data_IF_232997515395
#
_entry.id   IF_232997515395
#
_cell.length_a   1.000
_cell.length_b   1.000
_cell.length_c   1.000
_cell.angle_alpha   90.00
_cell.angle_beta   90.00
_cell.angle_gamma   90.00
#
_symmetry.space_group_name_H-M   'P 1'
#
loop_
_entity.id
_entity.type
_entity.pdbx_description
1 polymer ?
#
# COMPACT_ATOMS: atom_id res chain seq x y z
N UNK A 1 10.26 11.39 -32.88
CA UNK A 1 10.59 11.78 -31.60
C UNK A 1 10.68 10.13 -30.64
N UNK A 2 11.28 9.78 -29.96
CA UNK A 2 11.44 8.63 -29.57
C UNK A 2 10.19 8.89 -27.97
N UNK A 3 9.39 7.70 -28.18
CA UNK A 3 7.71 7.58 -26.94
C UNK A 3 8.42 7.75 -25.77
N UNK A 4 7.68 7.87 -24.90
CA UNK A 4 8.08 8.25 -23.16
C UNK A 4 7.21 6.44 -23.12
N UNK A 5 7.99 5.80 -22.62
CA UNK A 5 8.07 4.37 -22.28
C UNK A 5 7.29 4.23 -20.84
N UNK A 6 5.99 4.11 -20.29
CA UNK A 6 5.47 4.31 -19.11
C UNK A 6 4.66 2.84 -18.51
N UNK A 7 4.96 2.05 -17.14
CA UNK A 7 4.81 1.11 -16.57
C UNK A 7 3.39 1.39 -15.82
N UNK A 8 2.41 0.90 -15.40
CA UNK A 8 1.88 1.23 -14.23
C UNK A 8 1.53 0.20 -13.55
N UNK A 9 1.46 0.35 -11.89
CA UNK A 9 1.35 -0.37 -10.44
C UNK A 9 -0.16 0.11 -10.19
N UNK A 10 -1.02 -0.79 -10.40
CA UNK A 10 -2.32 -0.64 -9.84
C UNK A 10 -3.51 -0.50 -11.00
N UNK A 11 -4.73 -1.78 -10.95
CA UNK A 11 -5.63 -1.69 -11.63
C UNK A 11 -6.89 -1.29 -11.31
N UNK A 12 -7.07 -0.82 -9.95
CA UNK A 12 -8.16 -0.12 -9.22
C UNK A 12 -8.77 1.13 -9.95
N UNK A 13 -9.88 1.50 -9.21
CA UNK A 13 -11.27 2.23 -10.41
C UNK A 13 -10.19 3.68 -10.63
N UNK A 14 -8.72 4.23 -9.54
CA UNK A 14 -8.60 5.56 -9.90
C UNK A 14 -7.22 5.13 -10.91
N UNK A 15 -6.72 3.65 -10.79
CA UNK A 15 -5.69 3.12 -11.59
C UNK A 15 -6.06 3.30 -13.38
N UNK A 16 -7.37 2.68 -13.60
CA UNK A 16 -8.46 2.69 -14.60
C UNK A 16 -8.41 4.46 -15.02
N UNK A 17 -8.66 5.07 -14.03
CA UNK A 17 -8.68 6.55 -14.61
C UNK A 17 -7.51 7.10 -14.77
N UNK A 18 -6.16 6.76 -14.11
CA UNK A 18 -4.96 7.11 -14.82
C UNK A 18 -4.84 6.68 -16.40
N UNK A 19 -5.04 5.20 -16.25
CA UNK A 19 -4.76 4.61 -17.75
C UNK A 19 -5.34 5.48 -18.64
N UNK A 20 -6.88 5.23 -18.11
CA UNK A 20 -7.53 6.66 -19.52
C UNK A 20 -7.09 7.96 -19.56
N UNK A 21 -6.69 8.69 -19.05
CA UNK A 21 -5.67 9.84 -19.54
C UNK A 21 -4.41 9.75 -19.84
N UNK A 22 -3.49 8.59 -19.87
CA UNK A 22 -2.25 8.30 -20.37
C UNK A 22 -2.81 7.98 -21.97
N UNK A 23 -3.93 7.37 -22.06
CA UNK A 23 -4.09 7.10 -23.93
C UNK A 23 -4.55 8.29 -24.57
N UNK A 24 -4.73 9.22 -24.02
CA UNK A 24 -4.88 10.81 -24.47
C UNK A 24 -3.38 11.76 -24.75
N UNK A 25 -2.31 11.37 -24.09
CA UNK A 25 -1.02 12.21 -24.45
C UNK A 25 -0.62 11.59 -25.23
N UNK A 26 0.41 12.70 -26.39
CA UNK A 26 0.70 12.54 -27.00
C UNK A 26 2.15 11.81 -26.92
N UNK A 27 2.82 10.89 -27.77
CA UNK A 27 4.53 10.62 -27.64
C UNK A 27 4.26 10.05 -26.53
N UNK A 28 3.48 9.08 -26.03
CA UNK A 28 3.56 8.45 -24.68
C UNK A 28 3.01 6.19 -25.58
N UNK A 29 3.97 5.44 -24.64
CA UNK A 29 3.77 4.50 -24.53
C UNK A 29 3.83 3.45 -23.32
N UNK A 30 2.51 2.95 -23.22
CA UNK A 30 2.14 1.83 -22.18
C UNK A 30 2.46 0.59 -22.24
N UNK A 31 3.74 0.75 -21.72
CA UNK A 31 4.34 -1.07 -21.89
C UNK A 31 3.72 -2.31 -21.07
N UNK A 32 3.05 -1.66 -20.21
CA UNK A 32 2.74 -2.87 -18.63
C UNK A 32 1.43 -2.14 -18.42
N UNK A 33 1.12 -2.71 -17.19
CA UNK A 33 0.06 -2.48 -16.24
C UNK A 33 -0.25 -3.61 -15.26
N UNK A 34 0.31 -3.50 -14.05
CA UNK A 34 0.37 -5.01 -13.08
C UNK A 34 -1.11 -4.52 -12.19
N UNK A 35 -1.28 -5.52 -11.71
CA UNK A 35 -2.02 -5.38 -10.48
C UNK A 35 -1.40 -5.99 -9.24
N UNK A 36 -2.12 -6.20 -8.23
CA UNK A 36 -1.98 -6.82 -7.26
C UNK A 36 -1.32 -8.30 -6.95
N UNK A 37 -1.04 -9.23 -7.79
CA UNK A 37 -0.67 -10.26 -8.14
C UNK A 37 0.47 -10.51 -9.04
N UNK A 38 0.04 -9.47 -10.34
CA UNK A 38 1.66 -9.48 -10.95
C UNK A 38 3.13 -8.87 -10.36
N UNK A 39 4.00 -9.68 -10.95
CA UNK A 39 5.13 -9.33 -10.77
C UNK A 39 5.69 -8.21 -11.29
N UNK A 40 5.55 -7.02 -10.73
CA UNK A 40 5.79 -5.85 -11.56
C UNK A 40 7.32 -5.53 -11.57
N UNK A 41 8.04 -5.71 -10.79
CA UNK A 41 9.46 -6.03 -10.89
C UNK A 41 10.16 -6.45 -11.49
N UNK A 42 9.71 -7.68 -12.12
CA UNK A 42 10.01 -8.50 -13.20
C UNK A 42 9.92 -7.69 -14.87
N UNK A 43 9.32 -6.14 -14.82
CA UNK A 43 8.74 -5.79 -16.13
C UNK A 43 9.60 -5.63 -16.89
N UNK A 44 9.43 -5.20 -17.98
CA UNK A 44 10.51 -4.24 -18.95
C UNK A 44 10.99 -3.03 -18.63
N UNK A 45 11.64 -2.74 -18.84
CA UNK A 45 12.67 -1.15 -18.34
C UNK A 45 11.56 -0.37 -19.16
N UNK A 46 11.21 0.99 -18.32
CA UNK A 46 10.39 1.91 -19.05
C UNK A 46 11.19 3.14 -18.43
N UNK A 47 10.69 4.43 -19.02
CA UNK A 47 10.65 5.75 -18.43
C UNK A 47 10.20 6.06 -17.32
N UNK A 48 9.45 5.82 -16.99
CA UNK A 48 7.87 6.38 -15.88
C UNK A 48 7.46 5.13 -15.52
N UNK A 49 7.56 5.13 -14.19
CA UNK A 49 6.77 4.09 -13.36
C UNK A 49 4.88 5.42 -12.68
N UNK A 50 4.01 4.69 -12.99
CA UNK A 50 2.72 5.51 -12.47
C UNK A 50 1.91 4.50 -11.47
N UNK A 51 2.12 4.44 -9.58
CA UNK A 51 1.82 4.08 -8.63
C UNK A 51 0.31 4.40 -8.15
N UNK A 52 -0.08 3.63 -8.41
CA UNK A 52 -1.59 3.77 -8.35
C UNK A 52 -2.32 2.49 -7.42
N UNK A 53 -1.16 1.65 -6.67
CA UNK A 53 -1.56 1.03 -5.77
C UNK A 53 -2.06 1.27 -4.18
N UNK A 54 -2.77 0.56 -3.34
CA UNK A 54 -2.85 1.14 -1.91
C UNK A 54 -1.38 1.73 -1.38
N UNK A 55 -2.09 2.50 -0.11
CA UNK A 55 -0.38 3.72 0.15
C UNK A 55 0.07 2.55 1.11
N UNK A 56 -0.01 2.04 1.72
CA UNK A 56 1.00 1.11 2.19
C UNK A 56 2.09 0.27 0.97
N UNK A 57 1.91 0.40 -0.13
CA UNK A 57 2.45 -0.25 -1.10
C UNK A 57 3.46 0.86 -1.59
N UNK A 58 2.92 2.10 -1.21
CA UNK A 58 3.74 3.17 -2.22
C UNK A 58 5.30 3.51 -1.62
N UNK A 59 5.62 3.56 -0.81
CA UNK A 59 7.35 3.48 -0.62
C UNK A 59 8.18 2.49 -0.91
N UNK A 60 7.77 1.23 -0.74
CA UNK A 60 8.52 0.23 -1.13
C UNK A 60 8.63 0.31 -2.51
N UNK A 61 7.37 0.42 -3.49
CA UNK A 61 7.56 0.70 -5.07
C UNK A 61 8.00 2.10 -5.90
N UNK A 62 8.05 2.91 -5.12
CA UNK A 62 8.55 4.15 -5.59
C UNK A 62 10.29 3.79 -5.06
N UNK A 63 10.93 3.23 -4.12
CA UNK A 63 11.78 2.94 -3.57
C UNK A 63 12.68 1.82 -4.59
N UNK A 64 11.92 1.09 -5.26
CA UNK A 64 12.55 -0.49 -5.75
C UNK A 64 12.55 0.47 -7.52
N UNK A 65 11.65 1.56 -7.87
CA UNK A 65 12.38 1.96 -8.98
C UNK A 65 12.73 3.26 -8.95
N UNK A 66 13.08 4.18 -8.30
CA UNK A 66 14.35 5.21 -8.34
C UNK A 66 15.48 4.16 -8.06
N UNK A 67 15.90 3.28 -6.81
CA UNK A 67 17.03 2.21 -7.47
C UNK A 67 17.80 2.13 -8.36
N UNK A 68 16.13 1.71 -9.74
CA UNK A 68 16.09 1.03 -10.59
C UNK A 68 16.04 2.24 -11.96
N UNK A 69 17.01 3.16 -11.75
CA UNK A 69 16.57 4.14 -12.39
C UNK A 69 15.56 4.60 -13.16
N UNK A 70 14.27 4.06 -12.78
CA UNK A 70 13.20 4.98 -13.53
C UNK A 70 12.46 6.31 -12.95
N UNK A 71 12.00 7.00 -13.79
CA UNK A 71 11.29 8.10 -13.08
C UNK A 71 10.00 7.73 -12.17
N UNK A 72 9.52 7.98 -11.23
CA UNK A 72 8.38 8.21 -10.42
C UNK A 72 7.22 9.13 -10.88
N UNK A 73 5.99 8.46 -11.03
CA UNK A 73 4.65 9.94 -10.62
C UNK A 73 4.00 8.51 -9.67
N UNK A 74 3.71 9.03 -8.27
CA UNK A 74 2.93 8.14 -7.15
C UNK A 74 2.21 8.53 -6.88
N UNK A 75 0.67 7.77 -6.56
CA UNK A 75 -0.64 8.47 -6.10
C UNK A 75 -0.34 9.12 -4.49
N UNK A 76 -1.10 10.03 -4.14
CA UNK A 76 -1.23 10.46 -2.79
C UNK A 76 -1.71 9.82 -2.14
N UNK A 77 -1.34 9.39 -0.47
CA UNK A 77 -0.06 10.19 -0.16
C UNK A 77 1.40 9.59 -0.63
N UNK A 78 2.24 10.01 -1.14
CA UNK A 78 3.65 9.95 -1.63
C UNK A 78 4.37 8.10 -0.58
N UNK A 79 3.84 8.46 0.86
CA UNK A 79 3.82 7.63 1.52
C UNK A 79 3.45 7.94 3.14
N UNK A 80 3.06 7.17 3.43
CA UNK A 80 2.40 7.30 5.21
C UNK A 80 3.01 8.05 5.84
N UNK A 81 4.51 8.36 5.95
CA UNK A 81 5.51 9.39 6.69
C UNK A 81 6.22 10.27 6.26
N UNK A 82 6.12 11.37 7.08
CA UNK A 82 7.25 12.18 6.68
C UNK A 82 8.71 12.36 6.48
N UNK A 83 9.04 11.17 7.59
CA UNK A 83 10.67 10.37 7.22
C UNK A 83 11.08 9.77 6.23
N UNK A 84 9.83 9.00 5.74
CA UNK A 84 10.01 8.09 4.50
C UNK A 84 10.15 8.84 3.20
N UNK A 85 9.14 9.70 3.18
CA UNK A 85 8.50 10.44 2.02
C UNK A 85 10.57 11.71 1.90
N UNK A 86 11.06 11.93 2.83
CA UNK A 86 12.21 12.41 2.69
C UNK A 86 13.34 11.60 2.56
N UNK A 87 13.79 10.19 2.35
CA UNK A 87 14.42 9.19 2.03
C UNK A 87 14.02 9.13 0.72
N UNK A 88 12.88 8.81 0.37
CA UNK A 88 12.45 8.83 -1.33
C UNK A 88 13.06 9.97 -2.33
N UNK A 89 12.72 11.22 -1.83
CA UNK A 89 13.14 12.52 -2.09
C UNK A 89 14.39 12.59 -2.30
N UNK A 90 15.43 12.23 -1.27
CA UNK A 90 16.87 12.49 -1.64
C UNK A 90 17.69 10.94 -2.48
N UNK A 91 16.77 9.53 -2.47
CA UNK A 91 17.01 8.67 -3.71
C UNK A 91 16.72 9.80 -4.60
N UNK A 92 15.89 10.07 -5.08
CA UNK A 92 15.72 10.46 -6.81
C UNK A 92 16.56 11.63 -6.71
N UNK A 93 16.88 12.33 -6.03
CA UNK A 93 17.86 13.54 -6.00
C UNK A 93 19.22 12.79 -6.43
N UNK A 94 19.71 11.76 -5.71
CA UNK A 94 21.07 11.33 -5.83
C UNK A 94 20.72 10.19 -7.11
N UNK A 95 19.77 9.87 -7.47
CA UNK A 95 19.73 9.07 -8.62
C UNK A 95 19.66 10.16 -10.05
N UNK A 96 19.56 11.34 -9.81
CA UNK A 96 19.14 12.36 -11.03
C UNK A 96 17.70 11.96 -11.54
N UNK A 97 16.90 11.59 -10.86
CA UNK A 97 15.53 11.19 -11.18
C UNK A 97 14.48 11.97 -10.82
N UNK A 98 13.16 12.40 -11.91
CA UNK A 98 12.19 12.54 -11.52
C UNK A 98 11.27 11.99 -10.52
N UNK A 99 10.85 12.59 -9.49
CA UNK A 99 9.62 11.99 -8.68
C UNK A 99 8.98 13.10 -8.17
N UNK A 100 7.37 12.61 -8.23
CA UNK A 100 6.00 13.54 -8.45
C UNK A 100 5.18 12.75 -7.56
N UNK A 101 4.49 13.69 -6.65
CA UNK A 101 3.29 13.09 -5.72
C UNK A 101 2.00 13.45 -6.04
N UNK A 102 0.93 12.92 -6.98
CA UNK A 102 -0.40 13.55 -7.36
C UNK A 102 -0.64 14.72 -6.12
N UNK A 103 -0.37 15.94 -7.28
CA UNK A 103 -1.68 17.26 -6.70
C UNK A 103 -2.47 17.78 -7.58
N UNK A 104 -3.19 16.94 -7.98
CA UNK A 104 -3.94 17.44 -9.04
C UNK A 104 -4.96 18.54 -9.18
N UNK A 105 -5.68 19.29 -7.88
CA UNK A 105 -6.32 20.06 -7.16
C UNK A 105 -5.13 21.17 -7.83
N UNK A 106 -3.61 21.18 -7.98
CA UNK A 106 -3.19 22.45 -8.50
C UNK A 106 -3.39 22.75 -9.91
N UNK A 107 -3.60 22.11 -10.35
CA UNK A 107 -3.99 21.98 -11.35
C UNK A 107 -5.34 22.61 -12.11
N UNK A 108 -6.63 22.75 -11.07
CA UNK A 108 -7.48 23.07 -11.13
C UNK A 108 -7.58 24.30 -10.67
N UNK A 109 -6.67 25.13 -10.86
CA UNK A 109 -7.00 26.19 -10.34
C UNK A 109 -7.81 26.85 -9.70
N UNK A 110 -7.68 26.54 -8.36
CA UNK A 110 -8.74 27.04 -7.22
C UNK A 110 -8.44 28.05 -6.25
N UNK A 111 -9.26 28.74 -6.15
CA UNK A 111 -9.43 30.13 -5.27
C UNK A 111 -8.68 29.63 -4.12
N UNK A 112 -7.99 30.56 -3.24
CA UNK A 112 -7.60 29.81 -1.77
C UNK A 112 -8.78 30.10 -0.82
N UNK A 113 -8.84 29.28 0.21
CA UNK A 113 -9.99 29.56 1.01
C UNK A 113 -8.90 28.72 2.43
N UNK A 114 -9.79 29.41 3.13
CA UNK A 114 -10.03 28.95 4.78
C UNK A 114 -10.28 28.15 5.42
N UNK A 115 -11.49 27.70 4.23
CA UNK A 115 -12.81 26.72 4.98
C UNK A 115 -12.90 25.30 3.69
N UNK A 116 -12.25 24.41 4.13
CA UNK A 116 -12.60 23.13 3.09
C UNK A 116 -13.78 22.38 3.64
N UNK A 117 -14.49 22.32 3.02
CA UNK A 117 -15.47 21.08 2.86
C UNK A 117 -15.90 20.01 2.17
N UNK A 118 -15.71 18.76 2.06
CA UNK A 118 -16.44 17.74 1.48
C UNK A 118 -17.19 17.04 2.32
N UNK A 119 -18.42 16.84 1.82
CA UNK A 119 -19.73 15.66 1.92
C UNK A 119 -20.16 15.02 0.97
N UNK A 120 -20.23 13.55 1.05
CA UNK A 120 -20.77 12.44 0.06
C UNK A 120 -21.40 11.60 0.89
N UNK A 121 -22.69 10.99 0.52
CA UNK A 121 -22.95 9.49 0.94
C UNK A 121 -21.99 8.53 0.16
N UNK A 122 -21.60 7.66 0.88
CA UNK A 122 -21.18 6.30 0.91
C UNK A 122 -19.47 6.48 0.87
N UNK A 123 -18.72 5.35 0.87
CA UNK A 123 -16.71 5.67 1.10
C UNK A 123 -16.56 4.31 1.86
N UNK A 124 -15.13 4.02 1.31
CA UNK A 124 -14.67 3.08 2.96
C UNK A 124 -14.31 3.66 3.96
N UNK A 125 -14.18 3.07 4.82
CA UNK A 125 -13.82 3.37 6.35
C UNK A 125 -12.55 3.71 6.35
N UNK A 126 -11.56 3.97 5.36
CA UNK A 126 -10.56 4.35 4.83
C UNK A 126 -10.09 6.02 5.93
N UNK A 127 -9.26 5.90 6.04
CA UNK A 127 -8.60 7.02 6.90
C UNK A 127 -8.79 8.64 5.94
N UNK A 128 -10.10 9.20 6.43
CA UNK A 128 -10.44 10.57 5.30
C UNK A 128 -9.48 11.65 5.98
N UNK A 129 -8.15 11.63 6.37
CA UNK A 129 -6.86 11.99 6.15
C UNK A 129 -6.06 11.95 5.16
N UNK A 130 -5.73 10.74 4.92
CA UNK A 130 -4.97 10.44 3.93
C UNK A 130 -6.38 10.59 2.44
N UNK A 131 -7.02 10.29 2.40
CA UNK A 131 -8.04 9.88 1.21
C UNK A 131 -8.30 11.13 1.18
N UNK A 132 -8.93 12.45 1.52
CA UNK A 132 -9.25 13.49 1.53
C UNK A 132 -8.64 15.14 2.18
N UNK A 133 -8.15 14.91 3.25
CA UNK A 133 -7.61 16.22 3.71
C UNK A 133 -6.50 16.51 3.38
N UNK A 134 -5.76 15.43 2.45
CA UNK A 134 -4.54 15.56 1.98
C UNK A 134 -4.32 16.30 1.06
N UNK A 135 -5.62 16.45 0.08
CA UNK A 135 -5.77 17.04 -1.02
C UNK A 135 -5.82 18.69 -1.11
N UNK A 136 -6.21 19.39 0.46
CA UNK A 136 -6.50 20.65 0.88
C UNK A 136 -4.92 21.43 1.58
N UNK A 137 -4.25 20.04 2.46
CA UNK A 137 -3.49 20.22 2.86
C UNK A 137 -1.88 20.57 2.17
N UNK A 138 -1.92 20.40 0.91
CA UNK A 138 -0.86 21.17 0.05
C UNK A 138 -1.33 21.97 -0.55
N UNK A 139 -2.73 22.42 -0.68
CA UNK A 139 -3.23 23.73 -1.66
C UNK A 139 -2.54 25.04 0.01
N UNK A 140 -2.34 24.82 1.12
CA UNK A 140 -2.30 25.82 2.07
C UNK A 140 -0.72 25.63 2.02
N UNK A 141 0.15 25.10 1.81
CA UNK A 141 1.12 25.41 1.78
C UNK A 141 2.04 26.56 1.05
N UNK A 142 1.70 27.59 0.27
CA UNK A 142 2.41 28.93 0.07
C UNK A 142 1.96 29.83 0.91
N UNK A 143 0.83 30.09 1.80
CA UNK A 143 0.59 30.58 3.00
C UNK A 143 1.38 30.41 4.19
N UNK A 144 1.46 28.95 4.42
CA UNK A 144 1.75 28.76 5.73
C UNK A 144 3.21 28.49 5.59
N UNK A 145 3.64 27.19 4.43
CA UNK A 145 5.36 26.67 4.54
C UNK A 145 6.04 25.84 5.47
N UNK A 146 5.35 26.50 6.88
CA UNK A 146 6.23 25.76 7.93
C UNK A 146 5.02 25.50 9.00
N UNK A 147 5.66 24.12 10.03
CA UNK A 147 4.38 23.53 10.92
C UNK A 147 4.97 23.55 11.99
N UNK A 148 5.83 24.90 12.41
CA UNK A 148 6.33 24.14 14.05
C UNK A 148 5.70 24.53 15.28
N UNK A 149 4.95 25.61 14.80
CA UNK A 149 3.85 26.55 15.61
C UNK A 149 2.46 25.76 15.19
N UNK A 150 1.88 24.78 15.08
CA UNK A 150 0.99 23.92 14.72
C UNK A 150 0.06 23.54 15.81
N UNK A 151 -1.48 23.98 15.76
CA UNK A 151 -2.27 23.57 16.96
C UNK A 151 -3.65 23.37 16.23
N UNK A 152 -4.27 22.05 16.87
CA UNK A 152 -5.48 21.54 16.19
C UNK A 152 -6.41 21.69 16.91
N UNK A 153 -7.41 22.36 16.75
CA UNK A 153 -8.92 21.87 17.63
C UNK A 153 -9.76 21.01 17.08
N UNK A 154 -10.41 19.94 17.87
CA UNK A 154 -11.25 18.80 16.87
C UNK A 154 -12.70 19.43 17.48
N UNK A 155 -13.08 19.71 16.74
CA UNK A 155 -14.89 20.01 16.73
C UNK A 155 -15.63 18.80 16.58
N UNK A 156 -15.65 17.68 16.03
CA UNK A 156 -16.01 16.57 15.68
C UNK A 156 -15.27 15.56 15.34
N UNK A 157 -15.10 14.34 16.24
CA UNK A 157 -14.52 13.20 15.81
C UNK A 157 -15.45 11.72 15.93
N UNK A 158 -15.95 11.49 14.72
CA UNK A 158 -17.18 10.12 14.24
C UNK A 158 -16.58 9.57 12.87
N UNK A 159 -16.62 8.08 13.26
CA UNK A 159 -16.02 7.11 12.24
C UNK A 159 -16.20 8.19 10.78
N UNK A 160 -17.21 8.30 10.29
CA UNK A 160 -17.42 8.47 8.76
C UNK A 160 -17.46 10.27 8.91
N UNK A 161 -17.25 11.29 9.89
CA UNK A 161 -17.39 12.82 9.86
C UNK A 161 -16.76 13.68 10.97
N UNK A 162 -14.99 13.65 9.99
CA UNK A 162 -14.39 14.35 10.84
C UNK A 162 -14.46 16.21 10.99
N UNK A 163 -14.35 17.12 11.81
CA UNK A 163 -14.88 18.28 11.75
C UNK A 163 -13.23 18.68 12.30
N UNK A 164 -12.67 20.03 12.35
CA UNK A 164 -11.31 20.16 12.93
C UNK A 164 -10.48 21.56 12.28
N UNK A 165 -10.35 22.45 13.09
CA UNK A 165 -9.93 23.77 13.06
C UNK A 165 -8.00 23.07 12.89
N UNK A 166 -6.95 23.99 12.41
CA UNK A 166 -5.68 23.73 12.28
C UNK A 166 -5.04 25.20 12.60
N UNK A 167 -4.22 25.41 13.69
CA UNK A 167 -4.48 27.23 13.04
C UNK A 167 -2.35 26.73 13.50
N UNK A 168 -1.85 27.98 12.40
CA UNK A 168 -0.65 27.87 12.35
C UNK A 168 0.22 29.05 12.69
N UNK A 169 1.30 29.08 13.73
CA UNK A 169 1.65 30.56 14.28
C UNK A 169 0.72 31.30 14.74
N UNK A 170 -0.92 31.19 15.20
CA UNK A 170 -1.93 32.27 15.25
C UNK A 170 -1.89 33.23 14.41
N UNK A 171 -1.72 32.89 13.08
CA UNK A 171 -1.80 33.54 12.18
C UNK A 171 -2.78 33.04 11.15
N UNK A 172 -3.00 31.74 10.65
CA UNK A 172 -3.42 31.22 9.77
C UNK A 172 -4.31 29.67 10.48
N UNK A 173 -5.65 29.90 10.35
CA UNK A 173 -6.91 29.75 10.94
C UNK A 173 -7.48 29.07 9.84
N UNK A 174 -7.51 27.30 9.81
CA UNK A 174 -8.11 26.36 8.72
C UNK A 174 -9.27 25.98 9.13
N UNK A 175 -10.53 25.70 8.74
CA UNK A 175 -11.49 24.87 9.05
C UNK A 175 -11.41 23.64 8.33
N UNK A 176 -11.80 22.30 8.52
CA UNK A 176 -11.62 21.25 7.86
C UNK A 176 -12.61 20.54 8.09
N UNK A 177 -14.02 20.07 7.41
CA UNK A 177 -15.06 19.92 7.33
C UNK A 177 -15.04 18.12 6.25
N UNK A 178 -15.47 16.86 7.05
CA UNK A 178 -15.41 15.80 6.01
C UNK A 178 -16.37 14.95 6.44
N UNK A 179 -17.93 15.30 5.63
CA UNK A 179 -18.73 13.73 5.74
C UNK A 179 -18.60 12.84 4.82
N UNK A 180 -18.62 11.52 5.33
CA UNK A 180 -19.00 10.29 4.39
C UNK A 180 -20.85 9.98 4.62
N UNK A 181 -21.22 10.12 5.52
CA UNK A 181 -22.60 10.02 6.09
C UNK A 181 -23.28 10.80 5.06
N UNK A 182 -23.57 11.77 4.48
CA UNK A 182 -24.01 13.56 3.88
C UNK A 182 -25.26 12.41 2.87
N UNK A 183 -25.98 12.43 2.99
CA UNK A 183 -27.29 11.89 2.37
C UNK A 183 -28.10 12.65 1.03
N UNK A 184 -27.28 13.74 0.64
CA UNK A 184 -27.97 14.95 0.16
C UNK A 184 -26.55 14.93 -1.14
N UNK A 185 -26.95 15.80 -2.18
CA UNK A 185 -25.79 15.96 -3.22
C UNK A 185 -24.17 16.36 -2.49
N UNK A 186 -23.40 15.55 -3.51
CA UNK A 186 -22.20 15.25 -3.23
C UNK A 186 -21.52 17.26 -3.19
N UNK A 187 -20.98 17.75 -2.13
CA UNK A 187 -20.72 19.10 -1.87
C UNK A 187 -19.45 19.57 -1.38
N UNK A 188 -18.51 20.16 -1.85
CA UNK A 188 -17.29 20.24 -2.23
C UNK A 188 -16.63 21.79 -2.03
N UNK A 189 -16.18 22.19 -0.93
CA UNK A 189 -16.00 24.03 -0.96
C UNK A 189 -15.05 24.43 -2.21
N UNK A 190 -14.88 23.77 -2.83
CA UNK A 190 -13.56 23.95 -3.99
C UNK A 190 -14.57 23.97 -5.45
N UNK A 191 -14.34 24.74 -5.85
CA UNK A 191 -14.99 25.16 -7.30
C UNK A 191 -13.76 25.17 -7.77
N UNK A 192 -13.67 24.20 -9.00
CA UNK A 192 -12.60 24.57 -10.05
C UNK A 192 -12.89 25.61 -11.14
N UNK A 193 -11.45 26.12 -11.48
CA UNK A 193 -11.88 27.16 -12.24
C UNK A 193 -11.47 26.66 -13.84
N UNK A 194 -10.68 25.59 -13.80
CA UNK A 194 -10.16 25.05 -14.82
C UNK A 194 -10.54 24.02 -15.93
N UNK A 195 -11.59 24.49 -16.75
CA UNK A 195 -12.42 23.86 -17.86
C UNK A 195 -12.14 22.67 -18.71
N UNK A 196 -10.97 22.20 -18.45
CA UNK A 196 -10.18 21.11 -19.16
C UNK A 196 -10.24 19.99 -18.14
N UNK A 197 -9.38 18.47 -18.65
CA UNK A 197 -9.28 17.55 -17.30
C UNK A 197 -8.25 18.00 -16.84
N UNK A 198 -7.82 18.38 -15.41
CA UNK A 198 -6.97 18.62 -14.89
C UNK A 198 -5.75 17.47 -14.32
N UNK A 199 -6.52 16.23 -14.47
CA UNK A 199 -5.59 15.50 -14.21
C UNK A 199 -4.34 15.10 -15.23
N UNK A 200 -5.34 15.19 -16.85
CA UNK A 200 -4.17 14.67 -17.70
C UNK A 200 -3.78 16.04 -18.35
N UNK A 201 -3.52 17.16 -18.14
CA UNK A 201 -3.20 18.17 -17.82
C UNK A 201 -1.79 18.11 -17.28
N UNK A 202 -2.16 17.46 -15.45
CA UNK A 202 -0.80 17.53 -14.73
C UNK A 202 -0.35 16.59 -14.75
N UNK A 203 -0.60 15.02 -15.77
CA UNK A 203 0.44 13.74 -16.06
C UNK A 203 0.67 14.41 -17.68
N UNK A 204 0.72 15.16 -18.27
CA UNK A 204 0.93 15.67 -19.04
C UNK A 204 2.27 16.45 -18.98
N UNK A 205 1.96 17.06 -18.34
CA UNK A 205 3.13 18.44 -17.33
C UNK A 205 4.20 17.67 -16.84
N UNK A 206 3.91 16.50 -16.28
CA UNK A 206 4.79 15.66 -15.45
C UNK A 206 5.68 14.43 -16.27
N UNK A 207 4.70 13.91 -16.81
CA UNK A 207 5.36 13.23 -17.79
C UNK A 207 6.51 13.97 -19.17
N UNK A 208 6.42 14.65 -19.67
CA UNK A 208 7.27 15.39 -20.29
C UNK A 208 8.35 16.39 -19.60
N UNK A 209 8.33 16.49 -17.97
CA UNK A 209 9.46 16.77 -17.40
C UNK A 209 9.13 18.79 -17.34
N UNK A 210 8.00 18.98 -17.74
CA UNK A 210 7.58 20.30 -17.68
C UNK A 210 6.86 20.86 -16.17
N UNK A 211 6.46 20.03 -15.23
CA UNK A 211 6.30 20.35 -13.83
C UNK A 211 7.27 20.59 -12.95
N UNK A 212 6.77 21.39 -11.75
CA UNK A 212 7.98 21.78 -10.94
C UNK A 212 7.49 20.94 -10.00
N UNK A 213 9.05 19.88 -10.14
CA UNK A 213 9.03 18.89 -9.05
C UNK A 213 9.71 19.39 -7.83
N UNK A 214 10.45 20.23 -7.92
CA UNK A 214 10.86 20.54 -6.45
C UNK A 214 9.44 21.27 -5.57
N UNK A 215 9.17 21.92 -6.18
CA UNK A 215 7.76 22.32 -5.53
C UNK A 215 6.88 21.38 -5.03
N UNK A 216 6.56 20.46 -6.02
CA UNK A 216 5.67 19.26 -6.02
C UNK A 216 6.24 18.24 -4.64
N UNK A 217 7.69 18.34 -4.49
CA UNK A 217 7.95 17.34 -3.14
C UNK A 217 7.75 18.27 -1.94
N UNK A 218 8.05 19.80 -1.97
CA UNK A 218 8.21 20.44 -0.86
C UNK A 218 6.82 20.29 -0.24
N UNK A 219 5.52 20.72 -1.29
CA UNK A 219 3.89 20.92 -0.99
C UNK A 219 3.69 19.46 -0.67
N UNK A 220 4.13 18.32 -1.00
CA UNK A 220 4.06 16.84 -0.32
C UNK A 220 4.32 16.55 0.87
N UNK A 221 5.89 16.90 0.84
CA UNK A 221 6.45 16.70 2.74
C UNK A 221 5.58 17.64 3.48
N UNK A 222 5.25 18.73 3.36
CA UNK A 222 4.41 19.62 3.77
C UNK A 222 2.93 18.91 4.24
N UNK A 223 2.37 18.51 3.51
CA UNK A 223 1.50 17.89 3.18
C UNK A 223 1.12 16.28 4.41
N UNK A 224 2.28 15.76 3.94
CA UNK A 224 2.34 14.58 4.58
C UNK A 224 2.73 15.03 6.27
N UNK A 225 3.44 15.72 6.68
CA UNK A 225 3.53 16.30 7.78
C UNK A 225 2.36 16.53 8.36
N UNK A 226 1.43 17.59 8.62
CA UNK A 226 0.22 17.88 8.74
C UNK A 226 -0.85 16.60 8.88
N UNK A 227 -0.20 15.46 7.97
CA UNK A 227 -1.20 14.31 7.65
C UNK A 227 -0.94 13.52 9.37
N UNK A 228 0.68 13.12 9.20
CA UNK A 228 0.77 12.56 10.69
C UNK A 228 0.46 13.29 11.78
N UNK A 229 0.56 14.79 12.00
CA UNK A 229 0.20 15.37 13.09
C UNK A 229 -1.15 15.30 13.08
N UNK A 230 -2.37 15.49 12.48
CA UNK A 230 -3.76 15.48 12.35
C UNK A 230 -4.36 13.78 12.78
N UNK A 231 -3.45 12.81 12.49
CA UNK A 231 -4.03 11.58 12.52
C UNK A 231 -3.52 11.18 14.19
N UNK A 232 -2.14 11.96 14.33
CA UNK A 232 -1.91 11.30 15.97
C UNK A 232 -3.10 11.89 17.12
N UNK A 233 -3.39 13.20 16.46
CA UNK A 233 -4.38 13.51 17.45
C UNK A 233 -6.00 12.85 17.26
N UNK A 234 -6.47 12.71 16.12
CA UNK A 234 -7.89 12.20 15.54
C UNK A 234 -8.02 10.70 16.18
N UNK A 235 -6.70 10.11 15.79
CA UNK A 235 -6.87 8.28 15.84
C UNK A 235 -6.43 7.98 17.29
N UNK A 236 -5.37 8.21 17.41
CA UNK A 236 -4.68 8.42 18.71
C UNK A 236 -3.53 7.40 18.50
N UNK A 237 -2.79 6.84 19.46
CA UNK A 237 -1.16 6.04 19.67
C UNK A 237 -1.74 4.84 19.71
N UNK A 238 -1.11 3.71 19.44
CA UNK A 238 -1.71 2.28 20.18
C UNK A 238 -0.08 1.65 19.63
N UNK A 239 0.08 0.69 20.60
CA UNK A 239 1.17 0.10 20.37
C UNK A 239 1.05 -1.60 19.86
N UNK A 240 1.87 -1.98 19.04
CA UNK A 240 1.77 -3.48 18.62
C UNK A 240 3.33 -3.99 19.42
N UNK A 241 3.27 -5.13 20.11
CA UNK A 241 4.11 -5.61 20.82
C UNK A 241 4.41 -7.28 20.00
N UNK A 242 5.78 -7.12 19.82
CA UNK A 242 6.34 -8.42 18.60
C UNK A 242 6.15 -8.24 17.11
N UNK A 243 7.17 -8.26 16.67
CA UNK A 243 7.91 -7.70 15.41
C UNK A 243 8.26 -9.23 14.05
N UNK A 244 6.60 -10.20 14.60
CA UNK A 244 6.92 -10.97 13.59
C UNK A 244 5.76 -10.62 12.42
N UNK A 245 5.77 -11.43 11.76
CA UNK A 245 5.01 -11.46 10.51
C UNK A 245 3.32 -10.72 10.84
N UNK A 246 3.11 -11.25 12.00
CA UNK A 246 1.52 -10.58 12.37
C UNK A 246 1.50 -9.13 12.85
N UNK A 247 2.51 -9.24 13.66
CA UNK A 247 2.98 -8.01 14.14
C UNK A 247 2.78 -6.81 13.13
N UNK A 248 3.89 -6.87 12.61
CA UNK A 248 4.36 -6.09 11.28
C UNK A 248 2.76 -6.02 10.31
N UNK A 249 2.12 -6.64 10.04
CA UNK A 249 1.37 -7.21 9.46
C UNK A 249 0.47 -6.03 10.09
N UNK A 250 0.12 -6.24 11.80
CA UNK A 250 -1.09 -5.14 11.80
C UNK A 250 -0.91 -3.95 12.29
N UNK A 251 0.63 -3.71 12.55
CA UNK A 251 1.22 -2.19 12.51
C UNK A 251 1.30 -1.48 11.32
N UNK A 252 1.33 -1.55 10.06
CA UNK A 252 1.28 -1.63 9.00
C UNK A 252 -0.24 -1.13 8.68
N UNK A 253 -0.77 -1.88 8.91
CA UNK A 253 -2.76 -2.24 8.91
C UNK A 253 -3.27 -1.01 9.34
N UNK A 254 -3.01 -0.78 11.25
CA UNK A 254 -3.79 0.30 11.76
C UNK A 254 -2.63 1.67 11.42
N UNK A 255 -1.17 1.36 10.82
CA UNK A 255 -1.03 2.99 10.44
C UNK A 255 -1.56 3.16 8.90
N UNK A 256 -2.60 2.97 8.27
CA UNK A 256 -2.97 2.66 6.79
C UNK A 256 -4.26 3.45 7.73
N UNK A 257 -5.00 3.05 8.56
CA UNK A 257 -5.89 3.84 9.48
C UNK A 257 -6.03 4.97 9.53
N UNK A 258 -4.82 5.74 10.14
CA UNK A 258 -4.66 6.39 10.50
C UNK A 258 -3.88 6.77 11.99
N UNK A 259 -3.94 5.30 12.90
CA UNK A 259 -3.48 5.39 14.12
C UNK A 259 -1.55 5.67 13.92
N UNK A 260 -1.70 6.24 15.48
CA UNK A 260 0.30 6.85 15.83
C UNK A 260 0.47 5.41 16.08
N UNK A 261 1.56 4.54 15.47
CA UNK A 261 1.71 3.52 15.90
C UNK A 261 3.24 2.87 16.42
N UNK A 262 3.56 2.63 17.55
CA UNK A 262 4.71 2.15 17.88
C UNK A 262 4.91 0.48 17.55
N UNK A 263 5.75 -0.02 17.26
CA UNK A 263 5.98 -1.46 17.44
C UNK A 263 7.31 -1.64 18.18
N UNK A 264 7.15 -2.38 18.74
CA UNK A 264 7.81 -2.54 20.34
C UNK A 264 8.51 -4.46 19.36
N UNK A 265 10.23 -4.85 19.33
CA UNK A 265 10.82 -6.04 19.81
C UNK A 265 11.74 -5.93 20.42
N UNK A 266 11.73 -7.26 21.31
CA UNK A 266 12.88 -7.92 22.03
C UNK A 266 13.96 -8.22 21.54
N UNK A 267 13.95 -8.54 20.62
CA UNK A 267 15.20 -9.02 19.39
C UNK A 267 15.85 -7.77 18.81
N UNK A 268 16.95 -7.73 18.45
CA UNK A 268 18.04 -7.16 17.61
C UNK A 268 17.14 -7.05 16.33
N UNK A 269 16.41 -7.31 15.94
CA UNK A 269 15.83 -7.30 14.57
C UNK A 269 14.29 -8.32 14.47
N UNK A 270 14.01 -7.51 13.08
CA UNK A 270 12.12 -8.36 13.08
C UNK A 270 12.63 -9.89 12.43
N UNK A 271 11.54 -10.26 12.52
CA UNK A 271 10.93 -12.02 12.37
C UNK A 271 12.11 -12.93 12.49
N UNK A 272 12.52 -12.85 13.72
CA UNK A 272 14.07 -13.05 14.42
C UNK A 272 13.44 -14.97 15.36
N UNK A 273 11.93 -14.70 15.49
CA UNK A 273 10.86 -15.68 16.24
C UNK A 273 10.43 -16.66 15.19
N UNK A 274 9.19 -17.28 15.21
CA UNK A 274 8.73 -18.40 14.36
C UNK A 274 8.79 -18.11 13.08
N UNK A 275 8.78 -16.74 13.08
CA UNK A 275 8.38 -15.99 11.62
C UNK A 275 9.91 -16.70 10.59
N UNK A 276 10.74 -16.28 11.35
CA UNK A 276 12.29 -16.82 10.63
C UNK A 276 12.54 -17.83 10.73
N UNK A 277 12.46 -19.08 11.53
CA UNK A 277 12.32 -19.85 11.76
C UNK A 277 12.06 -21.10 11.64
N UNK A 278 11.10 -21.39 10.32
CA UNK A 278 10.01 -21.93 9.99
C UNK A 278 10.55 -22.49 8.56
N UNK A 279 9.71 -23.38 7.77
CA UNK A 279 9.78 -24.20 6.75
C UNK A 279 10.04 -23.58 5.36
N UNK A 280 9.53 -22.17 5.20
CA UNK A 280 8.92 -20.48 4.60
C UNK A 280 8.23 -21.45 3.24
N UNK A 281 7.11 -22.60 3.32
CA UNK A 281 6.12 -22.77 2.91
C UNK A 281 4.94 -21.98 3.42
N UNK A 282 3.86 -21.47 2.35
CA UNK A 282 2.92 -21.46 2.57
C UNK A 282 1.59 -22.28 2.50
N UNK A 283 1.40 -22.56 3.45
CA UNK A 283 0.84 -23.76 4.36
C UNK A 283 -0.83 -23.53 3.54
N UNK A 284 -1.17 -24.58 2.93
CA UNK A 284 -2.80 -24.80 2.23
C UNK A 284 -3.68 -25.83 3.22
N UNK A 285 -3.06 -26.55 4.19
CA UNK A 285 -3.32 -27.47 5.52
C UNK A 285 -2.95 -28.48 5.29
N UNK A 286 -2.44 -29.15 4.47
CA UNK A 286 -1.81 -30.34 4.57
C UNK A 286 -1.25 -31.12 5.54
N UNK A 287 -0.53 -30.02 6.66
CA UNK A 287 -0.27 -30.58 7.69
C UNK A 287 -1.07 -30.93 8.45
N UNK A 288 -2.62 -30.71 8.03
CA UNK A 288 -3.52 -30.63 9.38
C UNK A 288 -4.56 -31.77 9.37
N UNK A 289 -4.14 -33.18 9.17
CA UNK A 289 -5.14 -33.86 8.74
C UNK A 289 -6.14 -34.21 9.49
N UNK A 290 -6.15 -33.79 10.74
CA UNK A 290 -7.31 -34.11 11.93
C UNK A 290 -7.93 -32.98 12.52
N UNK A 291 -7.83 -31.91 11.43
CA UNK A 291 -8.37 -30.83 11.44
C UNK A 291 -9.01 -30.13 10.48
N UNK A 292 -10.25 -30.03 9.54
CA UNK A 292 -11.12 -29.67 8.48
C UNK A 292 -10.80 -27.87 8.52
N UNK A 293 -11.59 -27.07 10.03
CA UNK A 293 -11.62 -26.00 9.80
C UNK A 293 -9.89 -25.23 9.31
N UNK A 294 -9.13 -25.95 10.58
CA UNK A 294 -7.92 -25.29 9.77
C UNK A 294 -7.37 -25.70 8.74
N UNK A 295 -7.40 -27.06 7.75
CA UNK A 295 -7.33 -26.80 6.53
C UNK A 295 -8.32 -25.70 5.56
N UNK A 296 -9.40 -25.38 5.80
CA UNK A 296 -10.10 -24.51 5.17
C UNK A 296 -9.86 -23.18 5.47
N UNK A 297 -9.61 -22.66 6.40
CA UNK A 297 -8.91 -21.27 7.42
C UNK A 297 -7.57 -21.43 6.33
N UNK A 298 -6.43 -22.39 6.45
CA UNK A 298 -5.33 -21.64 5.61
C UNK A 298 -5.35 -22.12 4.11
N UNK A 299 -6.38 -22.54 3.55
CA UNK A 299 -6.73 -22.21 1.99
C UNK A 299 -7.00 -20.92 1.63
N UNK A 300 -8.32 -20.37 2.22
CA UNK A 300 -8.91 -19.04 2.72
C UNK A 300 -7.96 -17.92 2.73
N UNK A 301 -7.01 -18.20 3.63
CA UNK A 301 -6.32 -17.38 4.10
C UNK A 301 -4.58 -16.86 3.04
N UNK A 302 -4.05 -18.31 2.19
CA UNK A 302 -3.87 -18.51 1.28
C UNK A 302 -3.40 -16.93 0.55
N UNK A 303 -4.41 -16.53 -0.65
CA UNK A 303 -4.51 -15.74 -1.57
C UNK A 303 -3.96 -14.42 -0.73
N UNK A 304 -4.86 -14.25 0.90
CA UNK A 304 -4.12 -12.61 1.53
C UNK A 304 -2.95 -12.81 1.25
N UNK A 305 -2.15 -14.08 1.91
CA UNK A 305 -0.62 -13.94 2.55
C UNK A 305 -0.08 -12.88 1.25
N UNK A 306 -0.11 -14.11 -0.46
CA UNK A 306 0.46 -14.10 -1.98
C UNK A 306 -0.04 -13.34 -2.30
N UNK A 307 -1.07 -11.93 -1.93
CA UNK A 307 -1.31 -10.73 -2.66
C UNK A 307 -0.79 -9.87 -2.14
N UNK A 308 -0.54 -9.97 -0.36
CA UNK A 308 -0.15 -9.08 0.00
C UNK A 308 1.48 -9.02 0.53
N UNK A 309 2.09 -10.37 0.16
CA UNK A 309 3.67 -10.68 0.48
C UNK A 309 4.46 -10.87 -1.49
N UNK A 310 3.20 -10.88 -2.10
CA UNK A 310 4.00 -11.17 -3.31
C UNK A 310 5.08 -11.30 -4.01
N UNK A 311 6.15 -10.35 -3.81
CA UNK A 311 7.31 -10.06 -4.12
C UNK A 311 8.48 -11.29 -3.59
N UNK A 312 8.18 -11.66 -2.16
CA UNK A 312 8.45 -13.09 -1.42
C UNK A 312 8.13 -14.15 -2.49
N UNK A 313 6.88 -13.80 -3.29
CA UNK A 313 6.83 -15.49 -3.16
C UNK A 313 7.36 -16.12 -4.41
N UNK A 314 7.95 -17.52 -4.14
CA UNK A 314 8.94 -18.59 -5.18
C UNK A 314 7.65 -18.71 -6.23
N UNK A 315 8.24 -19.44 -6.96
CA UNK A 315 7.75 -20.25 -7.92
C UNK A 315 6.51 -21.12 -8.12
N UNK A 316 5.37 -21.14 -8.53
CA UNK A 316 4.57 -22.08 -8.10
C UNK A 316 4.18 -23.39 -8.20
N UNK A 317 5.62 -23.62 -8.90
CA UNK A 317 5.64 -24.86 -9.51
C UNK A 317 6.41 -25.89 -8.40
N UNK A 318 6.55 -25.86 -7.03
CA UNK A 318 7.43 -26.50 -6.32
C UNK A 318 6.64 -27.69 -5.90
N UNK A 319 7.69 -29.25 -6.21
CA UNK A 319 6.73 -30.09 -5.61
C UNK A 319 6.72 -30.27 -4.37
N UNK A 320 5.80 -30.61 -3.52
CA UNK A 320 6.18 -31.04 -1.33
C UNK A 320 5.55 -32.18 -1.77
N UNK A 321 5.86 -33.41 -0.67
CA UNK A 321 5.79 -34.19 -0.34
C UNK A 321 5.17 -34.58 1.06
N UNK A 322 4.31 -34.93 1.33
CA UNK A 322 3.55 -35.53 2.41
C UNK A 322 3.28 -36.90 2.58
N UNK A 323 3.72 -37.53 3.64
CA UNK A 323 3.74 -39.14 3.85
C UNK A 323 3.16 -39.40 5.35
N UNK A 324 2.46 -40.34 5.53
CA UNK A 324 2.25 -40.88 6.70
C UNK A 324 2.87 -42.12 7.14
N UNK A 325 3.42 -41.77 8.21
CA UNK A 325 4.38 -43.03 8.83
C UNK A 325 3.68 -44.19 8.84
N UNK A 326 4.48 -45.08 8.93
CA UNK A 326 3.56 -46.69 9.14
C UNK A 326 3.50 -47.07 10.62
N UNK A 327 4.24 -46.65 11.39
CA UNK A 327 4.17 -46.55 13.10
C UNK A 327 4.15 -45.27 13.49
N UNK A 328 3.45 -45.17 14.77
CA UNK A 328 3.02 -44.09 15.89
C UNK A 328 1.94 -42.57 14.70
N UNK A 329 1.93 -43.52 13.69
CA UNK A 329 0.76 -42.18 12.90
C UNK A 329 -0.61 -42.38 13.82
N UNK A 330 -0.91 -40.66 14.16
CA UNK A 330 -1.96 -40.56 14.88
C UNK A 330 -3.81 -40.53 13.69
N UNK A 331 -3.23 -40.78 11.94
CA UNK A 331 -3.84 -40.47 10.98
C UNK A 331 -3.53 -41.87 10.26
N UNK A 332 -4.30 -42.76 9.59
CA UNK A 332 -4.65 -43.19 8.60
C UNK A 332 -4.60 -43.01 7.27
N UNK A 333 -3.72 -43.73 6.36
CA UNK A 333 -3.68 -43.11 4.58
C UNK A 333 -5.33 -42.81 3.89
N UNK A 334 -6.20 -43.20 4.58
CA UNK A 334 -7.51 -43.31 4.19
C UNK A 334 -8.41 -41.97 4.99
N UNK A 335 -7.77 -41.75 6.31
CA UNK A 335 -8.15 -40.89 6.64
C UNK A 335 -7.51 -39.60 6.23
N UNK A 336 -6.91 -39.40 6.27
CA UNK A 336 -5.86 -38.25 5.64
C UNK A 336 -6.15 -38.03 4.34
N UNK A 337 -6.60 -38.95 3.38
CA UNK A 337 -6.98 -38.95 1.57
C UNK A 337 -8.40 -38.35 1.76
N UNK A 338 -9.49 -38.43 2.80
CA UNK A 338 -10.28 -38.34 2.67
C UNK A 338 -11.22 -36.73 3.24
N UNK A 339 -9.78 -36.48 4.37
CA UNK A 339 -10.00 -34.89 4.72
C UNK A 339 -9.41 -34.10 4.12
N UNK A 340 -8.48 -34.64 3.00
CA UNK A 340 -7.98 -33.52 2.03
C UNK A 340 -9.05 -33.53 1.04
N UNK A 341 -9.92 -34.89 0.07
CA UNK A 341 -10.51 -34.20 -0.21
C UNK A 341 -12.15 -33.52 0.16
N UNK A 342 -12.76 -33.68 1.00
CA UNK A 342 -13.57 -32.59 1.79
C UNK A 342 -12.95 -31.29 1.89
N UNK A 343 -11.81 -31.33 1.94
CA UNK A 343 -11.19 -29.98 1.99
C UNK A 343 -11.33 -29.31 0.60
N UNK A 344 -11.52 -29.73 -0.70
CA UNK A 344 -11.10 -30.10 -1.77
C UNK A 344 -9.59 -28.86 -2.10
N UNK A 345 -8.56 -30.02 -1.70
CA UNK A 345 -7.08 -30.12 -1.78
C UNK A 345 -6.53 -30.91 -2.77
N UNK A 346 -5.81 -30.26 -3.80
CA UNK A 346 -4.99 -31.24 -4.90
C UNK A 346 -3.81 -32.05 -4.29
N UNK A 347 -3.93 -33.12 -4.66
CA UNK A 347 -3.12 -34.31 -4.23
C UNK A 347 -2.82 -35.30 -5.27
N UNK A 348 -1.86 -36.09 -5.48
CA UNK A 348 -1.62 -37.24 -5.84
C UNK A 348 -0.56 -38.05 -5.63
N UNK A 349 -0.93 -39.66 -5.44
CA UNK A 349 -0.29 -40.67 -5.05
C UNK A 349 1.15 -40.87 -5.86
N UNK A 350 2.39 -40.62 -5.30
CA UNK A 350 3.41 -41.12 -5.56
C UNK A 350 4.32 -42.01 -4.70
N UNK A 351 5.22 -42.69 -5.44
CA UNK A 351 6.18 -43.84 -4.75
C UNK A 351 6.43 -43.49 -3.40
N UNK A 352 5.52 -44.73 -2.67
CA UNK A 352 5.32 -44.62 -1.12
C UNK A 352 7.27 -44.68 -0.69
N UNK A 353 7.75 -43.22 0.30
CA UNK A 353 8.82 -43.70 1.01
C UNK A 353 8.97 -44.65 2.05
N UNK A 354 10.19 -45.08 2.56
CA UNK A 354 10.53 -45.84 3.42
C UNK A 354 10.19 -45.61 5.08
N UNK A 355 9.25 -46.61 5.26
CA UNK A 355 8.22 -46.46 6.51
C UNK A 355 7.25 -45.59 6.54
N UNK A 356 6.86 -45.43 5.32
CA UNK A 356 5.64 -44.86 5.33
C UNK A 356 4.57 -45.79 4.14
N UNK A 357 2.93 -45.95 4.94
CA UNK A 357 2.19 -45.89 4.30
C UNK A 357 1.45 -45.50 3.39
N UNK A 358 1.50 -43.71 2.78
CA UNK A 358 1.78 -43.28 1.80
C UNK A 358 2.27 -42.18 1.26
N UNK A 359 2.52 -41.65 0.44
CA UNK A 359 3.55 -40.94 -0.15
C UNK A 359 2.42 -39.93 -1.34
N UNK A 360 2.09 -38.53 -0.89
CA UNK A 360 1.66 -37.56 -1.88
C UNK A 360 2.53 -36.44 -2.31
N UNK A 361 2.32 -36.33 -3.87
CA UNK A 361 2.90 -34.44 -3.98
C UNK A 361 1.84 -33.69 -3.86
N UNK A 362 2.04 -32.47 -3.55
CA UNK A 362 1.40 -31.89 -3.23
C UNK A 362 1.45 -30.29 -4.16
N UNK A 363 0.92 -29.27 -4.18
CA UNK A 363 1.26 -28.07 -4.78
C UNK A 363 1.39 -26.96 -4.06
N UNK A 364 2.17 -27.03 -2.88
CA UNK A 364 2.12 -25.74 -1.83
C UNK A 364 3.35 -24.84 -2.48
N UNK A 365 3.21 -23.61 -1.77
CA UNK A 365 4.43 -22.40 -2.43
C UNK A 365 5.32 -22.12 -1.37
N UNK A 366 6.24 -21.55 -1.93
CA UNK A 366 7.36 -21.19 -0.59
C UNK A 366 7.52 -19.90 -0.84
N UNK A 367 7.69 -19.34 0.15
CA UNK A 367 8.35 -17.65 -0.10
C UNK A 367 9.71 -17.38 0.58
N UNK A 368 10.68 -16.56 0.00
CA UNK A 368 12.04 -15.91 -0.10
C UNK A 368 11.97 -15.19 1.69
N UNK A 369 12.60 -16.22 2.84
CA UNK A 369 12.52 -15.40 3.39
C UNK A 369 13.47 -14.09 3.47
N UNK A 370 14.24 -13.77 2.81
CA UNK A 370 15.16 -12.69 2.83
C UNK A 370 14.33 -11.21 2.26
N UNK A 371 13.59 -11.65 1.02
CA UNK A 371 12.97 -10.78 0.17
C UNK A 371 11.75 -10.70 1.25
N UNK A 372 11.28 -11.97 2.00
CA UNK A 372 10.19 -11.50 2.64
C UNK A 372 10.44 -10.32 3.69
N UNK A 373 11.26 -10.12 3.95
CA UNK A 373 12.20 -9.61 5.67
C UNK A 373 12.41 -8.15 5.11
N UNK A 374 12.97 -8.21 3.83
CA UNK A 374 13.19 -6.79 3.05
C UNK A 374 11.94 -5.81 2.78
N UNK A 375 10.68 -6.82 2.73
CA UNK A 375 9.18 -6.16 2.60
C UNK A 375 9.13 -5.36 3.65
N UNK A 376 9.03 -6.45 4.90
CA UNK A 376 8.53 -5.98 6.11
C UNK A 376 9.39 -4.74 6.79
N UNK A 377 11.13 -4.84 6.82
CA UNK A 377 11.75 -3.82 6.81
C UNK A 377 11.16 -2.12 5.88
N UNK A 378 10.62 -2.21 4.67
CA UNK A 378 10.37 -1.05 4.10
C UNK A 378 8.84 -0.84 4.83
N UNK A 379 7.93 -1.95 4.99
CA UNK A 379 6.65 -1.17 5.63
C UNK A 379 6.51 -0.58 6.39
N UNK A 380 7.24 -0.90 7.87
CA UNK A 380 7.46 -0.80 8.89
C UNK A 380 8.42 0.75 9.13
N UNK A 381 9.04 1.57 8.26
CA UNK A 381 9.47 2.68 7.49
C UNK A 381 8.23 3.30 6.77
N UNK A 382 7.75 2.88 6.14
CA UNK A 382 6.94 3.38 5.10
C UNK A 382 5.37 3.76 5.48
#
# INVERSE_FOLDING_TARGET
MKKIKVGQIGKGSFGKKLLSKLDNIKNLSIEWVCGSQDKWWKQKKIDWVIIASPNEFHYEQAKYFLENNTNVFCEKPGTLCSKSLKELIELSKKNNLNFYIDDVLIYENITPTNNFVYKKWGGSSANIIDRMAYHHFYLIYNEVKDIDDINIKIIKNKTNNKIFELNFNNKHIYKFEYDFNWHKPKHHSISPQYNGDALEKMLTYVLHGQADFSLNLQRSLFATKISEYVKKHIYGKCAVVGAGIYGITAATKLKTKGFDVDLFEAEDDILKAASGINQYRIHRGYHYPRSLDTIKSCKDNEQSFIKYYNQSILDRNSKHYYSIATEDSLTTAEQYLTVLDKAGLEWKIVDTLPNCDLTIETKETFYNPTILKNICHNRIKG
#
